data_IF_112092123913
#
_entry.id   IF_112092123913
#
_cell.length_a   1.000
_cell.length_b   1.000
_cell.length_c   1.000
_cell.angle_alpha   90.00
_cell.angle_beta   90.00
_cell.angle_gamma   90.00
#
_symmetry.space_group_name_H-M   'P 1'
#
loop_
_entity.id
_entity.type
_entity.pdbx_description
1 polymer ?
#
# COMPACT_ATOMS: atom_id res chain seq x y z
N UNK A 1 -7.72 1.40 13.60
CA UNK A 1 -7.00 0.68 12.35
C UNK A 1 -8.07 0.49 11.43
N UNK A 2 -7.89 1.06 9.89
CA UNK A 2 -8.50 0.43 9.02
C UNK A 2 -7.68 -0.80 8.34
N UNK A 3 -8.50 -1.17 7.70
CA UNK A 3 -8.02 -2.68 7.39
C UNK A 3 -8.24 -2.53 6.14
N UNK A 4 -6.80 -2.25 5.00
CA UNK A 4 -6.68 -2.52 4.05
C UNK A 4 -6.49 -4.21 3.63
N UNK A 5 -7.56 -4.57 2.72
CA UNK A 5 -6.98 -6.09 1.86
C UNK A 5 -6.89 -6.03 0.52
N UNK A 6 -5.82 -7.07 -0.10
CA UNK A 6 -5.13 -6.91 -1.69
C UNK A 6 -5.78 -8.31 -1.94
N UNK A 7 -7.04 -7.71 -3.12
CA UNK A 7 -7.82 -8.61 -4.21
C UNK A 7 -6.68 -8.70 -5.69
N UNK A 8 -6.73 -10.09 -5.60
CA UNK A 8 -6.35 -9.68 -7.14
C UNK A 8 -7.47 -9.87 -8.22
N UNK A 9 -8.59 -10.04 -8.49
CA UNK A 9 -9.71 -10.29 -9.03
C UNK A 9 -10.96 -10.15 -8.64
N UNK A 10 -11.98 -9.59 -9.07
CA UNK A 10 -13.54 -9.70 -8.42
C UNK A 10 -13.74 -10.57 -7.66
N UNK A 11 -13.23 -11.94 -7.55
CA UNK A 11 -14.26 -12.54 -6.63
C UNK A 11 -13.50 -12.89 -5.20
N UNK A 12 -11.73 -12.34 -5.50
CA UNK A 12 -11.45 -11.63 -3.89
C UNK A 12 -11.86 -10.84 -3.69
N UNK A 13 -12.46 -10.11 -4.35
CA UNK A 13 -12.57 -8.93 -4.08
C UNK A 13 -14.03 -8.64 -3.46
N UNK A 14 -14.88 -9.55 -3.64
CA UNK A 14 -16.19 -9.73 -3.20
C UNK A 14 -15.81 -10.31 -1.60
N UNK A 15 -15.34 -11.42 -2.06
CA UNK A 15 -14.53 -11.97 -0.62
C UNK A 15 -14.18 -11.32 0.67
N UNK A 16 -13.21 -10.26 0.19
CA UNK A 16 -12.81 -9.41 0.89
C UNK A 16 -13.36 -8.47 1.61
N UNK A 17 -14.72 -7.99 0.86
CA UNK A 17 -15.60 -6.90 1.21
C UNK A 17 -16.77 -7.26 1.84
N UNK A 18 -17.53 -8.89 1.89
CA UNK A 18 -17.95 -9.41 2.83
C UNK A 18 -17.61 -9.86 4.08
N UNK A 19 -15.95 -10.16 4.11
CA UNK A 19 -15.63 -10.13 5.30
C UNK A 19 -15.20 -9.01 6.55
N UNK A 20 -15.65 -7.80 5.65
CA UNK A 20 -15.53 -6.24 6.41
C UNK A 20 -14.04 -5.32 6.09
N UNK A 21 -13.36 -5.76 5.18
CA UNK A 21 -12.32 -4.83 4.32
C UNK A 21 -12.91 -3.22 4.61
N UNK A 22 -11.83 -2.18 5.04
CA UNK A 22 -12.08 -0.77 5.14
C UNK A 22 -11.75 -0.33 3.86
N UNK A 23 -10.81 -0.99 3.07
CA UNK A 23 -10.15 -0.48 1.47
C UNK A 23 -9.63 -1.62 0.66
N UNK A 24 -10.73 -1.71 -0.43
CA UNK A 24 -9.83 -3.07 -1.22
C UNK A 24 -8.65 -2.74 -2.36
N UNK A 25 -7.20 -3.04 -2.44
CA UNK A 25 -6.78 -2.48 -2.67
C UNK A 25 -6.00 -3.80 -3.91
N UNK A 26 -6.20 -3.22 -5.20
CA UNK A 26 -6.07 -3.96 -6.56
C UNK A 26 -4.61 -4.31 -6.44
N UNK A 27 -3.84 -5.11 -6.70
CA UNK A 27 -2.84 -5.56 -7.09
C UNK A 27 -2.55 -6.97 -7.73
N UNK A 28 -1.54 -6.76 -8.45
CA UNK A 28 -1.02 -8.54 -9.31
C UNK A 28 0.40 -8.75 -8.25
N UNK A 29 -0.01 -9.83 -7.28
CA UNK A 29 1.55 -10.35 -6.91
C UNK A 29 2.42 -11.22 -7.61
N UNK A 30 1.96 -11.46 -9.20
CA UNK A 30 2.74 -12.15 -9.87
C UNK A 30 4.04 -10.83 -10.84
N UNK A 31 3.80 -9.81 -10.36
CA UNK A 31 4.52 -8.58 -10.89
C UNK A 31 5.38 -8.16 -10.11
N UNK A 32 4.86 -8.65 -8.40
CA UNK A 32 6.32 -8.20 -7.83
C UNK A 32 5.31 -7.77 -5.84
N UNK A 33 6.26 -7.15 -5.17
CA UNK A 33 5.53 -6.51 -3.80
C UNK A 33 4.10 -5.84 -4.10
N UNK A 34 4.09 -4.53 -4.76
CA UNK A 34 3.20 -4.18 -5.27
C UNK A 34 2.92 -3.90 -6.43
N UNK A 35 2.71 -5.11 -7.74
CA UNK A 35 2.60 -5.02 -8.65
C UNK A 35 1.16 -4.36 -9.27
N UNK A 36 1.67 -4.21 -10.35
CA UNK A 36 0.42 -3.44 -11.01
C UNK A 36 -0.70 -4.51 -11.44
N UNK A 37 -1.56 -3.86 -11.20
CA UNK A 37 -2.76 -4.95 -11.86
C UNK A 37 -3.62 -4.19 -13.25
N UNK A 38 -4.15 -5.20 -14.10
CA UNK A 38 -4.67 -4.72 -15.52
C UNK A 38 -5.63 -3.38 -15.25
N UNK A 39 -5.96 -2.47 -15.92
CA UNK A 39 -6.93 -1.23 -15.70
C UNK A 39 -8.11 -1.89 -15.87
N UNK A 40 -8.59 -3.16 -16.74
CA UNK A 40 -9.89 -3.68 -16.53
C UNK A 40 -10.45 -4.01 -15.08
N UNK A 41 -9.11 -4.23 -14.29
CA UNK A 41 -9.54 -5.56 -12.97
C UNK A 41 -9.80 -4.30 -11.98
N UNK A 42 -9.05 -3.06 -12.13
CA UNK A 42 -8.61 -1.52 -11.63
C UNK A 42 -10.16 -1.89 -11.67
N UNK A 43 -10.85 -1.27 -12.99
CA UNK A 43 -12.43 -0.78 -12.98
C UNK A 43 -13.07 -1.57 -12.84
N UNK A 44 -12.98 -2.75 -12.85
CA UNK A 44 -14.43 -3.52 -12.28
C UNK A 44 -14.85 -4.11 -10.78
N UNK A 45 -13.41 -3.86 -10.05
CA UNK A 45 -13.71 -4.19 -8.62
C UNK A 45 -14.25 -2.48 -8.49
N UNK A 46 -14.04 -1.40 -8.65
CA UNK A 46 -13.72 0.14 -8.47
C UNK A 46 -15.52 0.08 -8.53
N UNK A 47 -15.51 -0.44 -10.06
CA UNK A 47 -17.12 -0.57 -9.87
C UNK A 47 -18.48 -1.52 -8.95
N UNK A 48 -17.69 -2.60 -8.46
CA UNK A 48 -18.24 -3.47 -7.75
C UNK A 48 -18.41 -2.53 -6.33
N UNK A 49 -17.51 -2.08 -5.56
CA UNK A 49 -17.51 -1.56 -4.86
C UNK A 49 -17.82 -0.04 -5.11
N UNK A 50 -18.01 0.63 -5.52
CA UNK A 50 -18.53 2.23 -5.34
C UNK A 50 -19.69 2.71 -4.44
N UNK A 51 -19.21 3.55 -3.45
CA UNK A 51 -19.90 4.08 -2.69
C UNK A 51 -19.98 2.89 -1.01
N UNK A 52 -19.36 2.06 -1.32
CA UNK A 52 -18.80 1.10 -0.42
C UNK A 52 -17.87 1.30 0.71
N UNK A 53 -16.92 1.04 -0.08
CA UNK A 53 -15.44 0.88 0.44
C UNK A 53 -14.34 1.90 -0.63
N UNK A 54 -13.63 2.40 -0.46
CA UNK A 54 -12.57 3.24 -1.10
C UNK A 54 -11.75 2.06 -1.95
N UNK A 55 -11.00 2.46 -2.87
CA UNK A 55 -10.08 1.23 -3.66
C UNK A 55 -9.02 1.74 -3.66
N UNK A 56 -7.92 0.94 -3.27
CA UNK A 56 -6.09 1.58 -3.31
C UNK A 56 -6.04 0.90 -4.88
N UNK A 57 -5.28 0.70 -5.42
CA UNK A 57 -4.35 0.52 -6.88
C UNK A 57 -2.87 0.53 -6.86
N UNK A 58 -2.18 -0.16 -6.79
CA UNK A 58 -0.79 -0.06 -7.49
C UNK A 58 -0.40 0.11 -8.68
N UNK A 59 0.32 0.53 -8.85
CA UNK A 59 0.87 1.16 -10.26
C UNK A 59 2.37 0.48 -10.35
N UNK A 60 2.77 -0.40 -10.08
CA UNK A 60 4.05 -1.31 -9.95
C UNK A 60 5.44 -0.60 -8.98
N UNK A 61 6.27 -1.67 -9.04
CA UNK A 61 7.81 -1.60 -8.59
C UNK A 61 8.32 -0.93 -9.71
N UNK A 62 8.29 -0.11 -9.79
CA UNK A 62 8.77 0.86 -11.17
C UNK A 62 10.29 1.31 -11.31
N UNK A 63 11.36 1.49 -11.91
CA UNK A 63 11.92 1.85 -11.75
C UNK A 63 12.25 3.11 -11.44
N UNK A 64 13.53 4.42 -11.93
CA UNK A 64 13.33 5.42 -12.18
C UNK A 64 13.00 6.38 -13.77
N UNK A 65 11.63 6.37 -13.67
CA UNK A 65 11.38 6.35 -14.58
C UNK A 65 9.94 7.34 -14.56
N UNK A 66 9.96 8.83 -14.10
CA UNK A 66 8.89 9.55 -13.41
C UNK A 66 7.78 9.88 -14.77
N UNK A 67 8.05 9.74 -15.59
CA UNK A 67 7.17 9.91 -17.03
C UNK A 67 6.03 8.48 -17.14
N UNK A 68 6.78 7.53 -16.94
CA UNK A 68 6.22 6.02 -16.80
C UNK A 68 4.91 5.92 -15.65
N UNK A 69 6.22 6.26 -14.74
CA UNK A 69 4.83 6.51 -12.89
C UNK A 69 3.89 7.45 -13.26
N UNK A 70 4.20 8.28 -13.56
CA UNK A 70 2.83 9.43 -13.70
C UNK A 70 2.05 8.92 -14.64
N UNK A 71 2.02 8.20 -15.90
CA UNK A 71 1.10 7.69 -17.06
C UNK A 71 0.12 6.62 -16.25
N UNK A 72 0.97 5.70 -15.22
CA UNK A 72 0.28 4.50 -14.98
C UNK A 72 -0.80 4.55 -13.97
N UNK A 73 0.08 6.12 -12.85
CA UNK A 73 -0.74 6.81 -11.77
C UNK A 73 -2.19 7.45 -12.47
N UNK A 74 -1.54 8.06 -13.11
CA UNK A 74 -3.23 8.38 -14.16
C UNK A 74 -4.39 7.38 -14.81
N UNK A 75 -3.18 6.29 -15.06
CA UNK A 75 -4.14 5.28 -15.74
C UNK A 75 -4.65 4.20 -14.30
N UNK A 76 -4.63 4.37 -13.39
CA UNK A 76 -5.06 3.81 -12.16
C UNK A 76 -6.70 4.82 -11.99
N UNK A 77 -5.91 5.79 -11.77
CA UNK A 77 -6.76 7.31 -11.08
C UNK A 77 -7.65 6.82 -11.95
N UNK A 78 -8.01 7.04 -13.67
CA UNK A 78 -9.11 7.16 -14.43
C UNK A 78 -9.57 5.63 -14.10
N UNK A 79 -9.11 4.24 -13.95
CA UNK A 79 -10.05 3.75 -13.80
C UNK A 79 -10.83 3.37 -12.21
N UNK A 80 -10.90 4.83 -11.43
CA UNK A 80 -11.45 4.82 -10.18
C UNK A 80 -10.84 4.16 -9.21
N UNK A 81 -9.62 4.14 -8.91
CA UNK A 81 -8.98 4.07 -7.76
C UNK A 81 -9.02 5.54 -6.80
N UNK A 82 -8.82 5.53 -5.75
CA UNK A 82 -9.51 6.55 -4.83
C UNK A 82 -8.03 6.93 -3.99
N UNK A 83 -6.97 5.54 -4.25
CA UNK A 83 -5.90 6.02 -3.35
C UNK A 83 -4.71 5.38 -4.50
N UNK A 84 -3.85 6.26 -5.18
CA UNK A 84 -2.61 5.63 -6.01
C UNK A 84 -1.50 5.06 -5.61
N UNK A 85 -0.80 3.91 -5.43
CA UNK A 85 -0.19 3.33 -4.77
C UNK A 85 1.35 3.22 -5.49
N UNK A 86 2.80 3.84 -5.44
CA UNK A 86 3.63 3.80 -6.01
C UNK A 86 4.84 3.16 -5.19
N UNK A 87 5.38 2.00 -5.57
CA UNK A 87 6.58 1.41 -4.86
C UNK A 87 7.56 2.04 -5.55
N UNK A 88 8.71 2.49 -4.27
CA UNK A 88 9.95 3.26 -4.97
C UNK A 88 10.84 2.03 -4.78
N UNK A 89 10.78 0.82 -5.05
CA UNK A 89 11.77 -0.16 -5.42
C UNK A 89 13.29 -0.18 -6.27
N UNK A 90 13.09 0.43 -7.28
CA UNK A 90 14.29 0.75 -8.13
C UNK A 90 14.65 2.82 -7.72
N UNK A 91 14.08 3.51 -6.46
CA UNK A 91 14.55 4.43 -6.19
C UNK A 91 15.67 4.13 -5.09
N UNK A 92 16.59 5.22 -5.35
CA UNK A 92 17.67 5.07 -4.45
C UNK A 92 18.14 6.34 -3.75
N UNK A 93 17.75 7.42 -4.13
CA UNK A 93 17.92 8.88 -3.61
C UNK A 93 16.67 9.16 -3.20
N UNK A 94 17.10 10.22 -2.55
CA UNK A 94 15.91 11.82 -1.87
C UNK A 94 15.43 12.05 -2.95
N UNK A 95 16.57 12.62 -4.11
CA UNK A 95 16.35 13.55 -5.62
C UNK A 95 15.34 12.74 -6.16
N UNK A 96 15.68 11.04 -6.43
CA UNK A 96 14.66 10.18 -7.08
C UNK A 96 13.76 10.27 -6.97
N UNK A 97 13.10 10.11 -5.30
CA UNK A 97 12.04 9.76 -4.80
C UNK A 97 11.19 11.06 -4.70
N UNK A 98 11.72 12.36 -4.57
CA UNK A 98 10.77 13.65 -5.06
C UNK A 98 10.36 13.79 -6.49
N UNK A 99 11.31 13.73 -7.29
CA UNK A 99 11.05 13.48 -8.48
C UNK A 99 9.93 12.29 -9.21
N UNK A 100 10.27 11.32 -8.68
CA UNK A 100 8.86 10.58 -9.07
C UNK A 100 7.33 10.35 -8.65
N UNK A 101 7.33 10.95 -7.44
CA UNK A 101 6.41 11.24 -6.33
C UNK A 101 5.73 12.61 -7.05
N UNK A 102 6.69 13.22 -6.99
CA UNK A 102 5.90 14.61 -8.14
C UNK A 102 5.44 14.74 -8.73
N UNK A 103 6.19 14.05 -9.89
CA UNK A 103 5.58 13.71 -11.35
C UNK A 103 4.30 12.67 -11.15
N UNK A 104 4.39 11.91 -10.29
CA UNK A 104 2.86 11.17 -10.09
C UNK A 104 1.71 11.88 -9.03
N UNK A 105 1.64 12.67 -8.47
CA UNK A 105 1.27 13.69 -7.28
C UNK A 105 0.64 14.57 -8.79
N UNK A 106 1.52 15.28 -9.49
CA UNK A 106 0.89 16.64 -10.28
C UNK A 106 -0.15 15.08 -11.21
N UNK A 107 0.16 15.00 -11.87
CA UNK A 107 -0.80 13.77 -12.81
C UNK A 107 -2.60 13.86 -12.20
N UNK A 108 -2.14 12.93 -10.80
CA UNK A 108 -3.26 12.35 -10.10
C UNK A 108 -4.38 13.80 -10.01
N UNK A 109 -3.30 14.83 -9.13
CA UNK A 109 -4.41 15.61 -8.71
C UNK A 109 -4.71 16.90 -10.03
N UNK A 110 -4.22 17.04 -10.47
CA UNK A 110 -4.24 17.63 -11.86
C UNK A 110 -5.96 16.79 -12.84
N UNK A 111 -5.96 15.37 -12.47
CA UNK A 111 -6.98 14.87 -13.14
C UNK A 111 -8.14 15.33 -11.89
N UNK A 112 -7.84 14.87 -10.53
CA UNK A 112 -8.97 14.54 -9.82
C UNK A 112 -8.37 14.91 -8.17
N UNK A 113 -7.98 16.20 -7.89
CA UNK A 113 -7.55 16.78 -6.53
C UNK A 113 -8.29 15.98 -5.37
N UNK A 114 -9.51 15.00 -5.17
CA UNK A 114 -9.60 14.47 -4.30
C UNK A 114 -9.30 12.57 -3.90
N UNK A 115 -8.57 12.43 -5.42
CA UNK A 115 -7.58 11.14 -5.16
C UNK A 115 -6.63 11.36 -3.95
N UNK A 116 -5.90 10.15 -3.84
CA UNK A 116 -4.64 10.34 -2.49
C UNK A 116 -3.96 9.53 -3.31
N UNK A 117 -2.41 10.02 -2.68
CA UNK A 117 -1.29 9.38 -3.69
C UNK A 117 -0.41 8.93 -2.55
N UNK A 118 -0.14 7.54 -2.79
CA UNK A 118 0.63 6.43 -1.16
C UNK A 118 1.56 6.25 -1.61
N UNK A 119 2.92 7.08 -1.32
CA UNK A 119 4.14 6.66 -0.72
C UNK A 119 4.65 5.27 0.08
N UNK A 120 4.81 4.10 -1.12
CA UNK A 120 5.59 3.13 -0.34
C UNK A 120 6.77 2.82 -0.78
N UNK A 121 7.83 2.29 0.35
CA UNK A 121 8.93 1.98 1.04
C UNK A 121 9.26 0.43 1.06
N UNK A 122 9.84 -0.12 1.52
CA UNK A 122 10.69 -1.60 2.08
C UNK A 122 10.92 -1.66 3.17
N UNK A 123 10.99 -2.05 3.84
CA UNK A 123 11.39 -2.01 5.32
C UNK A 123 13.03 -2.92 5.23
N UNK A 124 13.33 -4.26 4.32
CA UNK A 124 14.14 -4.94 3.80
C UNK A 124 14.69 -3.69 2.95
N UNK A 125 14.59 -2.46 2.67
CA UNK A 125 15.12 -1.68 1.70
C UNK A 125 16.53 -2.17 1.39
N UNK A 126 17.83 -2.49 2.29
CA UNK A 126 18.79 -3.11 2.27
C UNK A 126 19.26 -3.80 1.53
N UNK A 127 18.41 -4.71 1.32
CA UNK A 127 18.33 -6.12 0.61
C UNK A 127 17.69 -5.82 -0.96
N UNK A 128 17.20 -4.94 -1.19
CA UNK A 128 17.09 -4.28 -2.82
C UNK A 128 17.63 -3.26 -3.40
N UNK A 129 18.65 -2.65 -2.55
CA UNK A 129 19.32 -0.87 -2.67
C UNK A 129 18.61 0.06 -3.45
N UNK A 130 17.31 -0.22 -2.11
CA UNK A 130 16.65 0.57 -2.30
C UNK A 130 16.56 2.14 -1.05
N UNK A 131 15.82 3.17 -1.40
CA UNK A 131 15.15 3.87 0.04
C UNK A 131 15.32 3.89 1.02
N UNK A 132 15.26 4.44 2.14
CA UNK A 132 14.82 3.97 3.54
C UNK A 132 13.83 4.67 3.39
N UNK A 133 12.60 3.82 4.00
CA UNK A 133 11.41 4.34 4.62
C UNK A 133 11.28 5.59 5.45
N UNK A 134 12.48 5.38 6.29
CA UNK A 134 12.54 6.76 7.12
C UNK A 134 12.62 7.91 6.41
N UNK A 135 12.73 7.81 5.16
CA UNK A 135 12.99 9.38 4.40
C UNK A 135 11.24 9.77 3.86
N UNK A 136 10.76 8.64 3.64
CA UNK A 136 9.44 9.51 3.23
C UNK A 136 8.55 9.79 3.49
N UNK A 137 8.43 10.03 5.04
CA UNK A 137 7.26 11.13 5.96
C UNK A 137 7.45 12.46 5.10
N UNK A 138 8.90 13.08 5.26
CA UNK A 138 9.61 14.33 5.17
C UNK A 138 9.60 14.58 3.01
N UNK A 139 9.95 13.53 2.31
CA UNK A 139 9.49 13.32 0.90
C UNK A 139 7.97 13.73 0.47
N UNK A 140 7.32 13.25 1.10
CA UNK A 140 6.17 13.17 0.91
C UNK A 140 5.75 14.45 1.08
N UNK A 141 5.34 14.98 2.22
CA UNK A 141 5.21 16.02 3.07
C UNK A 141 5.40 17.40 1.44
N UNK A 142 7.14 17.06 1.28
CA UNK A 142 7.74 17.84 0.20
C UNK A 142 6.83 17.62 -1.19
N UNK A 143 6.32 16.78 -1.31
CA UNK A 143 5.72 16.23 -3.05
C UNK A 143 4.29 16.49 -2.89
N UNK A 144 3.45 16.31 -1.84
CA UNK A 144 2.03 16.87 -1.34
C UNK A 144 1.62 15.54 -1.78
N UNK A 145 1.88 14.17 -1.58
CA UNK A 145 1.68 13.03 -1.43
C UNK A 145 0.76 12.68 -0.11
N UNK A 146 -0.22 11.72 0.01
CA UNK A 146 -1.20 12.16 1.22
C UNK A 146 -0.89 10.87 2.35
N UNK A 147 -0.47 9.88 2.00
CA UNK A 147 -0.30 8.56 2.43
C UNK A 147 1.49 8.19 2.45
N UNK A 148 2.03 7.97 3.54
CA UNK A 148 3.06 6.93 3.87
C UNK A 148 2.84 5.28 4.00
N UNK A 149 3.63 4.80 3.54
CA UNK A 149 3.45 3.07 3.72
C UNK A 149 4.78 2.30 3.84
N UNK A 150 4.64 1.57 4.73
CA UNK A 150 6.04 0.23 4.77
C UNK A 150 4.94 -1.16 4.26
N UNK A 151 6.12 -1.48 3.10
CA UNK A 151 5.84 -3.27 3.07
C UNK A 151 7.52 -3.94 2.87
N UNK A 152 7.56 -4.91 2.72
CA UNK A 152 8.38 -5.74 2.43
C UNK A 152 8.67 -5.86 0.57
N UNK A 153 9.91 -6.10 0.07
CA UNK A 153 10.39 -5.83 -1.40
C UNK A 153 10.15 -7.85 -1.44
N UNK A 154 11.08 -8.23 -0.32
CA UNK A 154 11.06 -9.79 -0.94
C UNK A 154 10.07 -10.01 -0.29
N UNK A 155 9.36 -11.08 -0.21
CA UNK A 155 8.21 -11.90 -0.24
C UNK A 155 8.92 -13.52 0.35
N UNK A 156 9.83 -13.59 0.72
CA UNK A 156 10.66 -14.79 1.65
C UNK A 156 10.06 -15.46 3.12
N UNK A 157 8.75 -15.08 3.55
CA UNK A 157 8.18 -14.57 4.72
C UNK A 157 8.56 -14.39 5.75
N UNK A 158 9.40 -13.21 5.42
CA UNK A 158 10.04 -12.20 6.73
C UNK A 158 8.94 -11.41 6.55
N UNK A 159 8.64 -10.76 7.78
CA UNK A 159 7.75 -9.61 7.71
C UNK A 159 8.47 -8.50 8.24
N UNK A 160 7.70 -7.01 8.19
CA UNK A 160 8.50 -5.66 8.50
C UNK A 160 8.98 -5.66 9.86
N UNK A 161 8.84 -6.42 10.79
CA UNK A 161 8.80 -6.35 12.12
C UNK A 161 10.03 -7.25 12.39
N UNK A 162 11.04 -7.76 11.20
CA UNK A 162 12.31 -8.52 11.57
C UNK A 162 13.11 -7.32 10.64
N UNK A 163 12.66 -6.36 9.81
CA UNK A 163 13.33 -5.00 9.35
C UNK A 163 13.48 -3.96 9.92
N UNK A 164 12.55 -3.94 10.50
CA UNK A 164 12.40 -2.64 11.56
C UNK A 164 12.18 -2.69 12.82
N UNK A 165 13.17 -2.69 13.46
CA UNK A 165 12.03 -2.63 14.96
C UNK A 165 10.81 -2.01 15.66
N UNK A 166 10.64 -2.02 16.73
CA UNK A 166 9.53 -1.25 17.27
C UNK A 166 9.76 0.38 17.22
N UNK A 167 10.75 0.65 17.79
CA UNK A 167 11.33 1.71 17.50
C UNK A 167 11.14 2.54 16.61
N UNK A 168 12.23 2.07 15.42
CA UNK A 168 12.06 2.84 13.91
C UNK A 168 10.57 2.53 13.43
N UNK A 169 9.50 1.86 13.89
CA UNK A 169 8.42 1.72 13.59
C UNK A 169 7.28 3.01 14.01
N UNK A 170 7.76 3.59 15.44
CA UNK A 170 6.85 4.33 16.03
C UNK A 170 7.73 5.93 15.87
N UNK A 171 9.15 6.05 15.56
CA UNK A 171 9.46 6.79 14.92
C UNK A 171 8.67 7.25 13.66
N UNK A 172 8.70 6.11 12.39
CA UNK A 172 8.22 6.66 11.57
C UNK A 172 6.67 7.21 11.17
N UNK A 173 5.75 6.84 12.06
CA UNK A 173 4.61 6.95 12.32
C UNK A 173 4.56 8.46 13.31
N UNK A 174 5.14 8.43 13.95
CA UNK A 174 5.12 9.68 14.59
C UNK A 174 6.05 10.67 13.52
N UNK A 175 6.73 10.71 12.96
CA UNK A 175 7.04 11.42 11.66
C UNK A 175 6.11 11.89 10.97
N UNK A 176 5.55 10.96 10.06
CA UNK A 176 4.46 11.33 9.32
C UNK A 176 3.51 11.66 9.63
N UNK A 177 3.11 11.05 11.07
CA UNK A 177 2.05 12.29 11.54
C UNK A 177 2.33 13.93 11.75
N UNK A 178 3.41 13.87 12.44
CA UNK A 178 4.01 15.49 12.42
C UNK A 178 4.11 15.98 11.12
N UNK A 179 3.83 15.34 10.05
CA UNK A 179 3.90 16.05 8.41
C UNK A 179 2.62 15.98 7.87
N UNK A 180 1.61 15.41 8.94
CA UNK A 180 0.33 15.24 8.33
C UNK A 180 0.06 14.10 7.48
N UNK A 181 0.67 13.55 7.54
CA UNK A 181 0.19 12.22 6.52
C UNK A 181 -0.21 11.11 7.39
N UNK A 182 -1.18 10.57 6.83
CA UNK A 182 -1.75 8.68 6.96
C UNK A 182 -0.43 7.72 6.86
N UNK A 183 -0.43 6.99 7.66
CA UNK A 183 0.61 5.62 7.62
C UNK A 183 0.02 4.58 7.37
N UNK A 184 0.38 3.43 6.34
CA UNK A 184 -0.06 2.25 6.19
C UNK A 184 1.19 1.64 6.44
N UNK A 185 1.14 0.20 7.53
CA UNK A 185 2.21 -0.87 7.69
C UNK A 185 1.56 -2.13 7.16
N UNK A 186 2.49 -2.44 5.87
CA UNK A 186 2.09 -4.15 5.56
C UNK A 186 3.47 -4.55 5.51
N UNK A 187 3.47 -5.93 5.11
CA UNK A 187 4.92 -6.78 4.61
C UNK A 187 4.20 -7.93 5.55
N UNK A 188 4.13 -9.03 5.13
CA UNK A 188 3.78 -10.23 5.79
C UNK A 188 3.26 -10.19 7.05
N UNK A 189 2.57 -9.35 7.58
CA UNK A 189 1.51 -9.59 8.36
C UNK A 189 1.17 -10.68 8.95
N UNK A 190 1.08 -11.32 10.09
CA UNK A 190 0.60 -12.48 10.98
C UNK A 190 -0.15 -11.77 11.78
N UNK A 191 -1.31 -13.15 12.19
CA UNK A 191 -1.48 -12.83 13.75
C UNK A 191 -0.82 -12.66 14.56
N UNK A 192 0.73 -13.21 14.97
CA UNK A 192 1.26 -12.48 16.28
C UNK A 192 1.82 -11.28 16.12
N UNK A 193 1.41 -10.35 14.61
CA UNK A 193 1.52 -9.32 14.99
C UNK A 193 0.92 -8.56 15.78
N UNK A 194 -0.19 -8.66 15.65
CA UNK A 194 -1.38 -7.54 16.28
C UNK A 194 -1.29 -7.04 17.71
N UNK A 195 -0.90 -7.66 18.61
CA UNK A 195 -0.65 -6.92 19.51
C UNK A 195 0.63 -5.69 19.86
N UNK A 196 1.55 -6.02 18.83
CA UNK A 196 2.22 -4.87 18.33
C UNK A 196 1.91 -4.25 17.72
N UNK A 197 1.02 -4.35 16.90
CA UNK A 197 0.17 -3.14 15.71
C UNK A 197 -1.10 -2.51 16.67
N UNK A 198 -1.45 -3.03 17.44
CA UNK A 198 -2.28 -2.21 18.62
C UNK A 198 -1.86 -1.33 19.45
N UNK A 199 -0.52 -1.48 19.78
CA UNK A 199 0.76 -0.71 20.66
C UNK A 199 1.26 0.98 19.67
N UNK A 200 1.07 -0.04 18.28
CA UNK A 200 1.94 0.85 17.15
C UNK A 200 0.73 2.11 16.80
N UNK A 201 -0.62 1.71 16.72
CA UNK A 201 -1.62 2.37 16.04
C UNK A 201 -1.35 2.95 14.49
N UNK A 202 -1.15 2.59 13.75
CA UNK A 202 -0.99 2.65 12.10
C UNK A 202 -2.68 2.94 11.97
N UNK A 203 -2.36 4.06 11.12
CA UNK A 203 -3.89 4.51 10.77
C UNK A 203 -4.62 3.19 9.54
N UNK A 204 -3.95 2.58 8.95
CA UNK A 204 -4.18 1.81 7.88
C UNK A 204 -3.15 -0.40 8.25
N UNK A 205 -3.93 -0.91 8.50
CA UNK A 205 -3.09 -2.05 8.01
C UNK A 205 -3.24 -3.24 6.81
N UNK A 206 -1.90 -3.21 5.94
CA UNK A 206 -2.18 -3.96 4.54
C UNK A 206 -2.00 -5.39 4.31
N UNK A 207 -3.06 -5.64 4.54
CA UNK A 207 -2.63 -7.27 4.07
C UNK A 207 -3.09 -8.41 3.38
N UNK A 208 -2.29 -9.52 2.43
CA UNK A 208 -2.68 -10.52 1.31
C UNK A 208 -2.92 -11.79 2.31
N UNK A 209 -1.74 -12.00 2.42
CA UNK A 209 -1.19 -13.68 3.06
C UNK A 209 -1.78 -14.44 4.41
N UNK A 210 -2.33 -13.26 4.94
CA UNK A 210 -2.57 -14.24 6.51
C UNK A 210 -4.29 -14.52 6.21
N UNK A 211 -5.10 -13.47 5.30
CA UNK A 211 -6.29 -13.37 4.64
C UNK A 211 -6.34 -15.08 3.43
N UNK A 212 -5.37 -15.53 3.00
CA UNK A 212 -5.14 -15.90 1.98
C UNK A 212 -5.21 -17.77 2.94
N UNK A 213 -4.90 -17.70 4.02
CA UNK A 213 -4.67 -18.85 4.76
C UNK A 213 -3.02 -18.89 5.01
N UNK A 214 -2.23 -18.28 4.67
CA UNK A 214 -0.63 -17.87 4.71
C UNK A 214 0.23 -17.78 3.48
N UNK A 215 -0.62 -18.37 2.06
CA UNK A 215 -0.40 -18.32 0.84
C UNK A 215 -0.79 -17.31 0.11
N UNK A 216 -0.17 -16.03 -0.29
CA UNK A 216 -0.18 -14.89 -0.65
C UNK A 216 -0.86 -15.56 -2.21
N UNK A 217 -0.31 -16.58 -2.86
CA UNK A 217 -0.88 -17.18 -3.98
C UNK A 217 -2.59 -17.78 -4.32
N UNK A 218 -2.87 -17.68 -2.92
CA UNK A 218 -4.25 -18.67 -2.68
C UNK A 218 -5.27 -17.32 -2.69
N UNK A 219 -6.49 -17.96 -2.60
CA UNK A 219 -7.60 -17.49 -2.90
C UNK A 219 -7.59 -16.44 -1.31
N UNK A 220 -8.19 -15.26 -0.92
CA UNK A 220 -8.78 -14.14 0.23
C UNK A 220 -9.99 -15.61 0.80
N UNK A 221 -10.09 -15.10 1.50
CA UNK A 221 -11.48 -16.20 2.60
C UNK A 221 -11.89 -15.24 3.74
N UNK A 222 -12.89 -15.42 3.35
CA UNK A 222 -13.95 -14.27 3.75
C UNK A 222 -13.89 -13.73 5.55
N UNK A 223 -14.56 -15.34 5.98
CA UNK A 223 -13.89 -15.73 7.38
C UNK A 223 -12.82 -15.60 8.20
N UNK A 224 -11.37 -15.09 7.41
CA UNK A 224 -9.98 -14.68 7.77
C UNK A 224 -9.90 -13.29 8.19
N UNK A 225 -10.74 -12.76 6.97
CA UNK A 225 -10.92 -11.23 6.93
C UNK A 225 -11.53 -10.79 7.90
N UNK A 226 -12.72 -11.34 8.10
CA UNK A 226 -13.67 -11.04 9.54
C UNK A 226 -12.68 -11.41 10.94
N UNK A 227 -12.57 -12.29 10.74
CA UNK A 227 -11.72 -12.85 12.08
C UNK A 227 -10.63 -11.48 12.11
N UNK A 228 -9.92 -11.13 11.28
CA UNK A 228 -8.38 -10.41 11.48
C UNK A 228 -9.57 -8.80 11.96
N UNK A 229 -10.35 -8.32 11.24
CA UNK A 229 -11.42 -7.37 11.15
C UNK A 229 -11.86 -7.04 12.80
N UNK A 230 -12.56 -8.65 13.44
CA UNK A 230 -12.78 -8.32 15.37
C UNK A 230 -11.52 -8.11 16.11
N UNK A 231 -10.66 -8.91 15.02
CA UNK A 231 -9.51 -8.55 16.26
C UNK A 231 -8.79 -7.18 16.23
N UNK A 232 -8.91 -6.47 15.72
CA UNK A 232 -8.18 -5.15 15.59
C UNK A 232 -9.08 -4.18 15.60
N UNK A 233 -10.38 -4.19 16.35
CA UNK A 233 -11.69 -3.54 16.73
C UNK A 233 -11.40 -3.75 18.24
#
# INVERSE_FOLDING_TARGET
>A
MRLLVSPMNLDEARLALLGGADILDVKNPKEGSLGANFPWAIRQIADMARGIVPISATIGDLDYKPGTASLAALGAAICGADYIKAGLLGIKTEGQAVDILLSIVKSVKEFDPQKKVVAAAYSDYKRVDSISPMMLPEVANKVGADLVMVDTAIKDGRSTFEFMSQADLEDFINLAHICGKEVAIAGTIGFQHLELLKVLQPDIIGVRGIVCGGDRQASIKAELVEKLKRLLN
#
